data_IF_502084074757
#
_entry.id   IF_502084074757
#
_cell.length_a   1.000
_cell.length_b   1.000
_cell.length_c   1.000
_cell.angle_alpha   90.00
_cell.angle_beta   90.00
_cell.angle_gamma   90.00
#
_symmetry.space_group_name_H-M   'P 1'
#
loop_
_entity.id
_entity.type
_entity.pdbx_description
1 polymer ?
#
# COMPACT_ATOMS: atom_id res chain seq x y z
N UNK A 1 47.66 -40.73 20.37
CA UNK A 1 46.67 -39.94 21.02
C UNK A 1 47.08 -38.75 20.15
N UNK A 2 45.89 -38.75 18.54
CA UNK A 2 45.84 -37.81 17.68
C UNK A 2 44.32 -36.96 18.77
N UNK A 3 44.99 -35.72 19.06
CA UNK A 3 43.66 -34.70 19.08
C UNK A 3 43.43 -33.71 18.09
N UNK A 4 42.18 -33.99 17.66
CA UNK A 4 41.27 -33.12 16.09
C UNK A 4 40.67 -32.30 17.11
N UNK A 5 41.73 -30.94 16.65
CA UNK A 5 40.85 -29.45 17.28
C UNK A 5 39.35 -29.27 15.86
N UNK A 6 38.80 -29.12 15.70
CA UNK A 6 37.65 -29.07 15.81
C UNK A 6 37.11 -27.20 15.24
N UNK A 7 37.28 -26.61 13.87
CA UNK A 7 37.21 -24.96 14.42
C UNK A 7 35.97 -25.28 13.53
N UNK A 8 35.12 -24.27 14.88
CA UNK A 8 33.67 -24.03 14.34
C UNK A 8 34.07 -22.42 13.70
N UNK A 9 33.70 -22.50 12.37
CA UNK A 9 33.64 -21.24 12.32
C UNK A 9 32.07 -20.65 11.91
N UNK A 10 31.73 -19.63 12.75
CA UNK A 10 30.57 -19.26 12.79
C UNK A 10 30.62 -18.15 11.70
N UNK A 11 29.45 -18.60 10.62
CA UNK A 11 29.12 -17.94 9.83
C UNK A 11 28.09 -16.44 9.90
N UNK A 12 28.58 -15.15 10.07
CA UNK A 12 28.21 -14.54 10.22
C UNK A 12 26.74 -13.96 9.30
N UNK A 13 25.92 -14.03 9.05
CA UNK A 13 24.87 -13.96 8.22
C UNK A 13 24.72 -12.41 8.39
N UNK A 14 24.85 -11.61 7.40
CA UNK A 14 24.30 -10.31 7.55
C UNK A 14 23.40 -10.50 6.68
N UNK A 15 21.90 -10.04 7.76
CA UNK A 15 20.24 -9.53 7.21
C UNK A 15 20.89 -7.77 7.19
N UNK A 16 20.84 -7.63 5.43
CA UNK A 16 20.26 -6.68 5.12
C UNK A 16 19.05 -6.51 5.06
N UNK A 17 18.94 -5.46 6.23
CA UNK A 17 17.26 -5.29 6.07
C UNK A 17 16.74 -4.22 5.21
N UNK A 18 16.97 -4.59 4.10
CA UNK A 18 16.24 -3.55 3.03
C UNK A 18 15.12 -2.68 3.74
N UNK A 19 15.14 -1.84 3.75
CA UNK A 19 13.94 -0.74 4.04
C UNK A 19 12.69 -0.75 3.17
N UNK A 20 11.76 -1.51 3.97
CA UNK A 20 10.51 -2.02 3.19
C UNK A 20 9.93 -0.81 3.21
N UNK A 21 9.68 -0.11 2.23
CA UNK A 21 8.14 1.14 2.43
C UNK A 21 7.32 0.40 2.24
N UNK A 22 6.63 0.90 3.59
CA UNK A 22 5.45 0.16 4.10
C UNK A 22 3.98 0.93 2.59
N UNK A 23 3.40 -0.57 2.54
CA UNK A 23 2.25 -0.45 1.75
C UNK A 23 1.16 -0.30 2.34
N UNK A 24 0.77 0.57 2.70
CA UNK A 24 -0.59 0.86 3.80
C UNK A 24 -1.51 0.31 2.58
N UNK A 25 -2.40 -0.59 3.45
CA UNK A 25 -3.70 -1.27 2.64
C UNK A 25 -4.73 -0.87 3.83
N UNK A 26 -6.18 -0.45 3.41
CA UNK A 26 -6.91 -0.30 4.24
C UNK A 26 -8.53 -1.12 3.71
N UNK A 27 -9.52 -1.42 4.39
CA UNK A 27 -10.47 -1.81 3.90
C UNK A 27 -11.62 -1.93 4.77
N UNK A 28 -12.72 -1.84 4.41
CA UNK A 28 -14.23 -1.48 5.17
C UNK A 28 -14.71 -2.21 4.10
N UNK A 29 -16.21 -2.66 5.06
CA UNK A 29 -17.27 -3.44 4.39
C UNK A 29 -18.62 -3.72 4.96
N UNK A 30 -19.88 -4.07 4.26
CA UNK A 30 -20.87 -3.65 5.39
C UNK A 30 -20.84 -4.92 5.55
N UNK A 31 -21.34 -5.49 7.02
CA UNK A 31 -21.11 -6.35 8.14
C UNK A 31 -22.66 -7.08 7.68
N UNK A 32 -23.51 -6.29 6.96
CA UNK A 32 -24.96 -7.40 6.86
C UNK A 32 -25.18 -8.20 5.69
N UNK A 33 -24.27 -7.72 4.81
CA UNK A 33 -23.90 -8.15 3.22
C UNK A 33 -23.42 -9.31 3.04
N UNK A 34 -24.67 -10.66 2.43
CA UNK A 34 -23.67 -11.81 2.32
C UNK A 34 -23.10 -11.95 1.23
N UNK A 35 -22.01 -12.02 1.53
CA UNK A 35 -20.74 -11.36 0.05
C UNK A 35 -20.65 -13.22 -0.93
N UNK A 36 -21.26 -14.58 0.08
CA UNK A 36 -21.51 -15.48 -1.09
C UNK A 36 -22.39 -15.53 -2.02
N UNK A 37 -23.23 -14.61 -2.00
CA UNK A 37 -23.82 -14.90 -3.20
C UNK A 37 -23.36 -13.89 -4.15
N UNK A 38 -22.16 -12.77 -4.12
CA UNK A 38 -21.71 -12.90 -5.35
C UNK A 38 -20.39 -13.66 -6.11
N UNK A 39 -21.05 -13.21 -7.79
CA UNK A 39 -20.58 -14.63 -7.90
C UNK A 39 -19.86 -14.05 -9.26
N UNK A 40 -20.75 -12.76 -10.73
CA UNK A 40 -20.47 -12.02 -11.55
C UNK A 40 -20.15 -10.68 -11.07
N UNK A 41 -19.55 -9.92 -11.98
CA UNK A 41 -18.37 -8.04 -11.57
C UNK A 41 -18.97 -7.60 -12.99
N UNK A 42 -19.17 -6.52 -13.26
CA UNK A 42 -19.08 -5.63 -14.07
C UNK A 42 -18.42 -4.00 -13.36
N UNK A 43 -17.55 -3.18 -14.91
CA UNK A 43 -16.73 -2.13 -14.22
C UNK A 43 -17.64 -1.21 -14.33
N UNK A 44 -18.01 -0.45 -13.83
CA UNK A 44 -18.47 1.01 -13.35
C UNK A 44 -17.72 1.95 -13.64
N UNK A 45 -17.85 3.49 -14.78
CA UNK A 45 -17.34 4.64 -13.78
C UNK A 45 -18.10 5.00 -12.69
N UNK A 46 -17.17 5.57 -11.49
CA UNK A 46 -17.23 6.51 -10.30
C UNK A 46 -17.39 7.90 -11.07
N UNK A 47 -19.02 8.15 -10.03
CA UNK A 47 -18.91 10.09 -10.58
C UNK A 47 -17.70 10.75 -9.90
N UNK A 48 -17.16 11.45 -10.58
CA UNK A 48 -15.53 12.12 -10.09
C UNK A 48 -14.82 11.75 -10.13
N UNK A 49 -14.26 10.11 -10.38
CA UNK A 49 -13.16 9.66 -10.68
C UNK A 49 -12.48 10.49 -11.60
N UNK A 50 -11.22 10.82 -11.79
CA UNK A 50 -10.68 11.43 -12.23
C UNK A 50 -9.88 10.28 -13.84
N UNK A 51 -9.65 10.43 -14.78
CA UNK A 51 -9.25 9.54 -15.58
C UNK A 51 -7.70 9.74 -15.74
N UNK A 52 -7.29 8.49 -15.61
CA UNK A 52 -6.04 8.28 -15.45
C UNK A 52 -5.28 8.10 -16.66
N UNK A 53 -5.65 8.12 -17.91
CA UNK A 53 -5.27 7.42 -19.46
C UNK A 53 -5.29 6.07 -19.49
N UNK A 54 -5.65 6.14 -20.90
CA UNK A 54 -6.02 4.39 -21.36
C UNK A 54 -5.35 3.39 -20.85
N UNK A 55 -3.66 3.67 -20.86
CA UNK A 55 -2.82 2.74 -20.87
C UNK A 55 -3.03 2.29 -19.24
N UNK A 56 -3.07 3.15 -18.40
CA UNK A 56 -2.83 3.02 -16.68
C UNK A 56 -4.43 2.84 -16.62
N UNK A 57 -5.40 2.70 -17.17
CA UNK A 57 -6.59 2.21 -16.96
C UNK A 57 -6.60 0.43 -17.28
N UNK A 58 -6.55 0.10 -17.95
CA UNK A 58 -6.29 -1.16 -18.88
C UNK A 58 -5.00 -1.97 -17.84
N UNK A 59 -4.12 -1.43 -17.56
CA UNK A 59 -3.66 -1.54 -16.66
C UNK A 59 -3.90 -2.04 -14.94
N UNK A 60 -4.38 -1.02 -14.52
CA UNK A 60 -5.30 -1.30 -13.58
C UNK A 60 -6.26 -2.83 -13.46
N UNK A 61 -7.17 -1.95 -14.30
CA UNK A 61 -8.67 -3.10 -14.15
C UNK A 61 -7.85 -4.76 -14.67
N UNK A 62 -6.78 -4.51 -15.41
CA UNK A 62 -6.39 -6.15 -15.68
C UNK A 62 -5.72 -6.66 -14.41
N UNK A 63 -4.77 -5.72 -13.42
CA UNK A 63 -4.16 -6.47 -12.42
C UNK A 63 -5.51 -6.88 -11.27
N UNK A 64 -6.55 -6.14 -11.22
CA UNK A 64 -7.85 -6.42 -10.02
C UNK A 64 -8.43 -7.89 -10.60
N UNK A 65 -8.62 -7.48 -12.30
CA UNK A 65 -9.62 -8.91 -12.76
C UNK A 65 -8.99 -9.95 -12.46
N UNK A 66 -7.41 -10.28 -13.04
CA UNK A 66 -6.39 -11.18 -12.66
C UNK A 66 -6.70 -11.75 -10.72
N UNK A 67 -7.15 -10.76 -10.04
CA UNK A 67 -7.08 -11.13 -8.68
C UNK A 67 -8.14 -11.52 -7.82
N UNK A 68 -9.54 -10.34 -8.95
CA UNK A 68 -11.31 -10.94 -8.20
C UNK A 68 -11.55 -12.28 -9.25
N UNK A 69 -10.70 -12.76 -9.83
CA UNK A 69 -11.13 -14.12 -10.42
C UNK A 69 -10.47 -15.32 -9.90
N UNK A 70 -9.29 -15.38 -8.82
CA UNK A 70 -8.78 -15.81 -7.37
C UNK A 70 -9.70 -15.68 -6.52
N UNK A 71 -10.71 -15.24 -6.07
CA UNK A 71 -12.00 -14.51 -5.20
C UNK A 71 -13.03 -15.30 -5.77
N UNK A 72 -12.80 -16.10 -7.23
CA UNK A 72 -14.10 -16.49 -7.63
C UNK A 72 -15.42 -15.88 -8.48
N UNK A 73 -14.61 -14.60 -8.71
CA UNK A 73 -15.73 -13.29 -9.37
C UNK A 73 -15.26 -13.76 -10.90
N UNK A 74 -16.21 -13.69 -11.56
CA UNK A 74 -16.24 -13.82 -13.00
C UNK A 74 -17.00 -12.32 -13.57
N UNK A 75 -15.66 -12.16 -14.71
CA UNK A 75 -16.69 -10.37 -15.17
C UNK A 75 -17.52 -10.69 -16.21
N UNK A 76 -18.64 -10.18 -16.02
CA UNK A 76 -19.58 -9.77 -17.45
C UNK A 76 -19.49 -8.48 -17.80
N UNK A 77 -20.17 -7.84 -19.13
CA UNK A 77 -20.66 -6.94 -19.46
C UNK A 77 -21.96 -6.29 -19.52
N UNK A 78 -22.89 -7.32 -19.60
CA UNK A 78 -23.96 -6.80 -19.37
C UNK A 78 -24.58 -6.59 -18.04
N UNK A 79 -25.94 -6.30 -17.80
CA UNK A 79 -26.29 -5.67 -15.94
C UNK A 79 -26.97 -7.07 -15.34
N UNK A 80 -26.54 -8.55 -15.59
CA UNK A 80 -26.72 -9.76 -15.10
C UNK A 80 -25.98 -9.77 -14.17
N UNK A 81 -24.71 -8.84 -13.90
CA UNK A 81 -23.43 -8.66 -12.89
C UNK A 81 -24.19 -8.40 -11.65
N UNK A 82 -23.97 -9.08 -10.41
CA UNK A 82 -23.99 -9.20 -9.25
C UNK A 82 -23.48 -7.93 -8.43
N UNK A 83 -22.39 -7.86 -8.39
CA UNK A 83 -21.63 -6.22 -8.13
C UNK A 83 -21.52 -5.07 -9.53
N UNK A 84 -21.19 -4.26 -9.29
CA UNK A 84 -20.36 -3.17 -9.80
C UNK A 84 -19.35 -2.61 -9.17
N UNK A 85 -18.26 -2.34 -10.01
CA UNK A 85 -16.94 -2.55 -9.26
C UNK A 85 -16.74 -1.65 -10.43
N UNK A 86 -15.88 -0.25 -9.37
CA UNK A 86 -15.42 1.19 -9.66
C UNK A 86 -14.23 1.21 -8.99
N UNK A 87 -13.06 2.03 -9.67
CA UNK A 87 -11.95 2.24 -9.07
C UNK A 87 -11.41 4.05 -9.20
N UNK A 88 -11.00 4.57 -8.12
CA UNK A 88 -10.34 5.94 -8.22
C UNK A 88 -8.62 6.00 -8.06
N UNK A 89 -8.30 6.37 -8.86
CA UNK A 89 -6.34 6.06 -8.95
C UNK A 89 -5.78 7.88 -8.54
N UNK A 90 -5.47 7.87 -7.36
CA UNK A 90 -4.87 9.51 -7.42
C UNK A 90 -3.21 9.67 -6.93
N UNK A 91 -2.48 10.59 -7.63
CA UNK A 91 -0.74 10.83 -7.35
C UNK A 91 -0.94 11.87 -6.36
N UNK A 92 -0.49 12.08 -4.92
CA UNK A 92 -0.20 12.70 -4.61
C UNK A 92 1.08 13.18 -3.93
N UNK A 93 1.82 14.16 -3.97
CA UNK A 93 3.12 14.71 -3.51
C UNK A 93 3.23 15.82 -2.18
N UNK A 94 3.90 14.60 -1.25
CA UNK A 94 4.20 15.00 0.27
C UNK A 94 5.83 15.51 0.01
N UNK A 95 5.94 16.43 1.28
CA UNK A 95 7.11 16.86 1.58
C UNK A 95 7.34 16.22 2.96
N UNK A 96 8.92 15.64 2.40
CA UNK A 96 9.23 14.67 4.22
C UNK A 96 10.26 15.77 4.72
N UNK A 97 10.10 16.27 5.57
CA UNK A 97 11.16 16.66 6.39
C UNK A 97 12.54 15.48 7.26
N UNK A 98 13.62 15.77 6.73
CA UNK A 98 14.46 14.73 7.46
C UNK A 98 15.32 15.43 8.20
N UNK A 99 15.56 15.51 9.58
CA UNK A 99 16.58 16.48 10.33
C UNK A 99 17.10 15.54 10.75
N UNK A 100 18.39 15.93 10.37
CA UNK A 100 19.15 14.56 11.38
C UNK A 100 20.05 15.20 12.04
N UNK A 101 19.87 15.31 13.80
CA UNK A 101 20.75 16.05 14.36
C UNK A 101 21.94 14.98 14.47
N UNK A 102 23.06 15.64 14.16
CA UNK A 102 24.34 14.58 14.75
C UNK A 102 24.80 15.37 16.08
N UNK A 103 24.21 15.11 16.74
CA UNK A 103 24.50 15.24 18.01
C UNK A 103 25.31 13.58 18.82
N UNK A 104 26.20 13.79 18.42
CA UNK A 104 26.76 12.86 19.58
C UNK A 104 27.05 13.22 20.85
N UNK A 105 26.18 13.23 21.73
CA UNK A 105 25.77 13.51 22.98
C UNK A 105 24.89 12.42 23.46
N UNK A 106 25.88 11.74 24.05
CA UNK A 106 25.23 10.56 25.16
C UNK A 106 24.66 11.10 26.39
N UNK A 107 23.15 10.65 26.26
CA UNK A 107 22.15 10.83 27.53
C UNK A 107 20.78 10.62 26.96
N UNK A 108 19.84 10.61 27.75
CA UNK A 108 18.63 10.21 27.95
C UNK A 108 18.56 11.78 29.04
N UNK A 109 18.49 12.89 28.52
CA UNK A 109 18.07 14.07 29.26
C UNK A 109 16.73 14.50 28.83
N UNK A 110 15.52 13.65 30.04
CA UNK A 110 14.46 14.15 30.58
C UNK A 110 15.25 14.98 31.65
N UNK A 111 16.05 16.59 31.67
CA UNK A 111 15.25 17.82 32.84
C UNK A 111 15.35 18.62 32.29
N UNK A 112 14.29 19.70 32.19
CA UNK A 112 13.81 20.70 33.12
C UNK A 112 15.18 21.89 33.35
N UNK A 113 16.05 22.95 32.82
CA UNK A 113 15.98 23.96 33.31
C UNK A 113 17.23 24.12 33.27
N UNK A 114 17.45 25.17 32.68
CA UNK A 114 18.95 25.83 33.27
C UNK A 114 19.21 27.48 32.30
N UNK A 115 18.54 28.40 32.35
CA UNK A 115 19.03 29.26 31.71
C UNK A 115 20.62 29.69 32.03
N UNK A 116 21.08 29.53 30.86
CA UNK A 116 22.49 30.11 30.53
C UNK A 116 23.29 29.65 29.77
N UNK A 117 23.65 30.65 28.30
CA UNK A 117 23.66 30.71 27.01
C UNK A 117 25.46 29.89 26.84
N UNK A 118 25.23 28.92 25.78
CA UNK A 118 26.58 28.70 25.20
C UNK A 118 26.15 28.63 23.79
N UNK A 119 27.30 29.81 23.10
CA UNK A 119 26.99 29.16 21.75
C UNK A 119 27.67 27.85 21.01
N UNK A 120 27.28 26.98 21.16
CA UNK A 120 27.59 26.08 20.31
C UNK A 120 26.59 25.49 19.07
N UNK A 121 27.11 26.03 18.00
CA UNK A 121 26.11 26.46 16.92
C UNK A 121 26.46 24.76 16.24
N UNK A 122 25.32 24.32 16.71
CA UNK A 122 25.26 22.50 16.09
C UNK A 122 24.40 23.14 14.68
N UNK A 123 24.77 22.36 13.72
CA UNK A 123 24.33 22.71 12.04
C UNK A 123 23.28 21.66 12.17
N UNK A 124 22.23 21.76 12.21
CA UNK A 124 20.94 21.13 12.01
C UNK A 124 20.80 21.55 9.94
N UNK A 125 21.47 20.47 9.47
CA UNK A 125 21.47 19.98 8.06
C UNK A 125 19.95 19.24 7.72
N UNK A 126 18.89 20.17 7.70
CA UNK A 126 17.52 19.44 7.00
C UNK A 126 17.51 18.93 5.69
N UNK A 127 17.10 18.01 5.40
CA UNK A 127 17.24 18.08 3.99
C UNK A 127 15.69 17.81 3.77
N UNK A 128 14.90 18.82 2.65
CA UNK A 128 13.81 18.11 2.29
C UNK A 128 13.88 17.41 0.96
N UNK A 129 12.54 16.46 0.86
CA UNK A 129 12.41 15.88 -0.22
C UNK A 129 11.10 15.77 -0.53
N UNK A 130 11.14 15.63 -1.98
CA UNK A 130 9.20 15.33 -2.20
C UNK A 130 9.58 13.69 -2.42
N UNK A 131 8.06 13.35 -2.02
CA UNK A 131 7.80 12.00 -1.96
C UNK A 131 6.85 11.97 -3.20
N UNK A 132 6.50 10.87 -3.90
CA UNK A 132 4.73 10.83 -4.44
C UNK A 132 4.68 9.91 -4.16
N UNK A 133 2.91 9.73 -3.54
CA UNK A 133 2.25 9.06 -3.60
C UNK A 133 1.07 8.84 -4.23
N UNK A 134 1.41 7.85 -4.23
CA UNK A 134 -0.18 6.44 -5.32
C UNK A 134 -0.95 6.47 -4.42
N UNK A 135 -2.37 6.60 -4.58
CA UNK A 135 -3.46 5.91 -3.66
C UNK A 135 -4.23 5.57 -4.75
N UNK A 136 -4.81 4.20 -4.60
CA UNK A 136 -5.60 3.11 -5.23
C UNK A 136 -6.95 2.89 -4.52
N UNK A 137 -8.32 3.18 -4.85
CA UNK A 137 -9.57 3.06 -4.49
C UNK A 137 -9.94 1.96 -5.13
N UNK A 138 -10.82 1.02 -4.49
CA UNK A 138 -12.01 0.13 -5.17
C UNK A 138 -12.88 0.05 -4.33
N UNK A 139 -14.36 0.23 -5.16
CA UNK A 139 -15.32 0.35 -4.58
C UNK A 139 -16.28 -0.49 -5.34
N UNK A 140 -16.92 -1.48 -4.69
CA UNK A 140 -18.00 -2.35 -4.80
C UNK A 140 -19.06 -2.25 -4.45
N UNK A 141 -20.24 -2.18 -5.19
CA UNK A 141 -21.54 -2.15 -5.20
C UNK A 141 -22.73 -3.15 -5.69
N UNK A 142 -23.12 -3.66 -4.36
CA UNK A 142 -24.44 -4.57 -4.80
C UNK A 142 -25.58 -3.74 -6.02
N UNK A 143 -25.50 -4.75 -7.12
CA UNK A 143 -25.98 -4.15 -8.13
C UNK A 143 -27.36 -3.75 -8.27
N UNK A 144 -28.25 -4.42 -7.03
CA UNK A 144 -29.53 -4.86 -7.05
C UNK A 144 -30.14 -3.01 -6.40
N UNK A 145 -29.11 -2.72 -5.19
CA UNK A 145 -29.75 -1.47 -4.62
C UNK A 145 -28.50 -0.59 -4.49
N UNK A 146 -27.63 -0.86 -5.14
CA UNK A 146 -26.68 0.28 -5.41
C UNK A 146 -26.00 0.74 -4.06
N UNK A 147 -26.02 -0.12 -3.42
CA UNK A 147 -25.33 -0.08 -1.56
C UNK A 147 -23.77 -0.51 -2.02
N UNK A 148 -23.04 0.42 -1.56
CA UNK A 148 -21.45 0.18 -1.51
C UNK A 148 -21.49 -1.04 -0.44
N UNK A 149 -20.77 -1.77 -0.82
CA UNK A 149 -20.69 -3.18 0.13
C UNK A 149 -19.16 -3.12 0.83
N UNK A 150 -18.42 -3.20 -0.06
CA UNK A 150 -17.04 -3.03 0.15
C UNK A 150 -16.01 -1.95 -0.42
N UNK A 151 -15.35 -1.55 0.41
CA UNK A 151 -14.22 -0.32 -0.21
C UNK A 151 -13.03 -1.04 0.22
N UNK A 152 -11.88 -1.01 -0.84
CA UNK A 152 -10.41 -1.49 -0.20
C UNK A 152 -9.97 -0.16 -0.53
N UNK A 153 -8.46 0.58 0.06
CA UNK A 153 -7.54 1.74 -0.24
C UNK A 153 -5.91 0.65 -0.41
N UNK A 154 -5.43 1.58 -1.10
CA UNK A 154 -3.97 1.00 -1.07
C UNK A 154 -3.39 2.48 -1.71
N UNK A 155 -2.06 2.52 -0.30
CA UNK A 155 -1.73 3.57 -0.87
C UNK A 155 -0.12 3.31 -1.11
N UNK A 156 1.10 3.97 -1.35
CA UNK A 156 2.59 3.26 -1.78
C UNK A 156 2.95 4.64 -2.45
N UNK A 157 4.25 4.61 -1.63
CA UNK A 157 5.53 6.03 -2.42
C UNK A 157 5.47 5.13 -3.95
N UNK A 158 5.60 6.00 -4.94
CA UNK A 158 6.12 5.84 -6.18
C UNK A 158 7.86 6.45 -6.46
N UNK A 159 8.13 5.26 -7.08
CA UNK A 159 9.27 6.23 -7.67
C UNK A 159 8.96 6.24 -9.17
N UNK A 160 9.40 7.45 -9.54
CA UNK A 160 9.08 7.79 -10.48
C UNK A 160 9.78 7.66 -11.50
N UNK A 161 11.06 7.14 -11.27
CA UNK A 161 12.21 6.82 -12.27
C UNK A 161 12.00 4.78 -12.41
N UNK A 162 10.87 4.47 -11.66
CA UNK A 162 10.97 2.83 -12.08
C UNK A 162 10.79 2.57 -13.30
N UNK A 163 11.24 1.76 -13.96
CA UNK A 163 10.95 1.17 -15.32
C UNK A 163 9.54 0.05 -15.07
N UNK A 164 9.14 0.00 -16.37
CA UNK A 164 7.50 -0.20 -16.36
C UNK A 164 7.14 -1.63 -15.94
N UNK A 165 8.05 -2.32 -16.04
CA UNK A 165 7.61 -4.02 -15.45
C UNK A 165 8.21 -3.77 -13.93
N UNK A 166 8.58 -2.78 -13.29
CA UNK A 166 8.55 -2.45 -11.72
C UNK A 166 7.51 -2.09 -11.68
N UNK A 167 6.86 -0.77 -12.14
CA UNK A 167 5.54 -0.13 -11.81
C UNK A 167 4.40 -1.28 -11.93
N UNK A 168 4.19 -1.96 -12.78
CA UNK A 168 3.54 -3.14 -12.96
C UNK A 168 3.77 -4.44 -11.77
N UNK A 169 4.38 -4.69 -11.42
CA UNK A 169 5.00 -5.11 -10.23
C UNK A 169 4.57 -5.19 -8.83
N UNK A 170 4.65 -3.71 -8.51
CA UNK A 170 4.04 -3.00 -7.95
C UNK A 170 2.45 -2.89 -8.05
N UNK A 171 1.92 -2.18 -8.84
CA UNK A 171 0.56 -2.28 -8.76
C UNK A 171 0.16 -3.65 -8.27
N UNK A 172 0.10 -4.82 -9.05
CA UNK A 172 -0.08 -6.13 -9.02
C UNK A 172 0.05 -6.31 -7.22
N UNK A 173 1.18 -5.90 -6.64
CA UNK A 173 1.43 -6.40 -5.56
C UNK A 173 0.27 -5.41 -4.92
N UNK A 174 -0.24 -4.21 -5.05
CA UNK A 174 -0.95 -3.24 -4.03
C UNK A 174 -2.14 -4.06 -4.31
N UNK A 175 -2.83 -4.42 -5.67
CA UNK A 175 -4.00 -5.26 -5.94
C UNK A 175 -4.04 -6.37 -5.15
N UNK A 176 -3.01 -7.05 -5.10
CA UNK A 176 -3.20 -8.60 -4.31
C UNK A 176 -3.39 -7.86 -2.97
N UNK A 177 -2.84 -7.43 -2.20
CA UNK A 177 -2.77 -7.38 -0.47
C UNK A 177 -4.31 -6.40 -0.29
N UNK A 178 -4.87 -5.35 -1.69
CA UNK A 178 -6.17 -4.72 -1.16
C UNK A 178 -7.47 -6.02 -1.04
N UNK A 179 -7.19 -7.12 -1.62
CA UNK A 179 -7.93 -7.81 -2.01
C UNK A 179 -7.69 -9.28 -1.38
N UNK A 180 -6.51 -9.06 -0.17
CA UNK A 180 -6.51 -10.14 0.47
C UNK A 180 -7.51 -10.86 1.25
N UNK A 181 -8.31 -9.72 2.03
CA UNK A 181 -9.29 -10.26 2.78
C UNK A 181 -10.54 -10.75 2.16
N UNK A 182 -10.63 -10.58 0.81
CA UNK A 182 -11.70 -10.74 0.17
C UNK A 182 -12.47 -11.91 0.16
N UNK A 183 -13.72 -12.66 -0.16
CA UNK A 183 -14.72 -11.45 0.57
C UNK A 183 -14.12 -11.88 2.38
N UNK A 184 -14.53 -10.44 2.74
CA UNK A 184 -14.44 -10.57 4.17
C UNK A 184 -14.97 -11.64 5.30
N UNK A 185 -14.42 -12.31 6.14
CA UNK A 185 -15.32 -13.45 7.26
C UNK A 185 -15.92 -12.03 8.34
N UNK A 186 -17.81 -12.33 8.17
CA UNK A 186 -18.95 -11.92 8.91
C UNK A 186 -18.03 -12.69 10.26
N UNK A 187 -17.47 -12.29 11.52
CA UNK A 187 -17.75 -13.03 12.60
C UNK A 187 -19.46 -13.41 12.65
N UNK A 188 -20.02 -13.76 13.12
CA UNK A 188 -21.29 -13.97 13.86
C UNK A 188 -21.04 -14.01 15.25
#
# INVERSE_FOLDING_TARGET
MKRILLFITAGLVFSSAGAVFAQDVRYNFDKETDFSRFKTYKWVALKDAKDPGDLLDKQIKSAFDAQLATKGLTKVDDDSANLYIGYQAAVGQEKQFTSYNSDWGYGPGWYRGGWYGSPGGGMTTGSTSTIYVGQLVLDMYDSANKDLVWRGVGSKTIDTNAKPDKQQKNLNKTVTKMLKNYPPVVKK
#
